data_IF_592337486906
#
_entry.id   IF_592337486906
#
_cell.length_a   1.000
_cell.length_b   1.000
_cell.length_c   1.000
_cell.angle_alpha   90.00
_cell.angle_beta   90.00
_cell.angle_gamma   90.00
#
_symmetry.space_group_name_H-M   'P 1'
#
loop_
_entity.id
_entity.type
_entity.pdbx_description
1 polymer ?
#
# COMPACT_ATOMS: atom_id res chain seq x y z
N UNK A 1 -43.07 -31.63 -16.46
CA UNK A 1 -43.27 -32.09 -17.52
C UNK A 1 -42.52 -31.53 -18.95
N UNK A 2 -41.19 -31.53 -18.25
CA UNK A 2 -40.38 -33.06 -19.15
C UNK A 2 -40.60 -32.64 -20.64
N UNK A 3 -39.69 -32.56 -21.35
CA UNK A 3 -39.27 -32.63 -23.08
C UNK A 3 -39.55 -31.59 -23.84
N UNK A 4 -38.08 -30.95 -24.46
CA UNK A 4 -37.84 -30.90 -26.34
C UNK A 4 -36.66 -30.89 -26.52
N UNK A 5 -35.59 -31.78 -26.74
CA UNK A 5 -34.81 -32.31 -26.87
C UNK A 5 -34.91 -31.38 -28.89
N UNK A 6 -33.48 -30.97 -29.52
CA UNK A 6 -33.31 -30.45 -30.30
C UNK A 6 -31.86 -30.37 -30.63
N UNK A 7 -31.37 -31.98 -31.26
CA UNK A 7 -29.98 -32.01 -32.10
C UNK A 7 -30.53 -31.84 -33.12
N UNK A 8 -29.31 -30.64 -34.05
CA UNK A 8 -29.24 -30.49 -35.12
C UNK A 8 -27.86 -29.40 -35.40
N UNK A 9 -26.88 -30.28 -36.40
CA UNK A 9 -26.33 -29.15 -37.48
C UNK A 9 -24.96 -28.98 -36.83
N UNK A 10 -24.29 -30.53 -37.51
CA UNK A 10 -23.01 -30.49 -37.67
C UNK A 10 -22.15 -29.36 -39.20
N UNK A 11 -21.19 -29.05 -38.98
CA UNK A 11 -20.59 -28.48 -40.36
C UNK A 11 -20.02 -26.91 -39.85
N UNK A 12 -19.33 -26.16 -40.45
CA UNK A 12 -18.10 -26.50 -41.19
C UNK A 12 -17.12 -25.18 -41.17
N UNK A 13 -15.60 -25.84 -41.01
CA UNK A 13 -14.54 -24.66 -41.63
C UNK A 13 -14.79 -23.19 -41.51
N UNK A 14 -13.71 -22.58 -40.89
CA UNK A 14 -13.15 -21.80 -41.20
C UNK A 14 -11.47 -21.77 -41.29
N UNK A 15 -10.87 -22.00 -42.89
CA UNK A 15 -9.11 -21.94 -43.18
C UNK A 15 -8.66 -21.39 -41.62
N UNK A 16 -7.74 -21.74 -41.59
CA UNK A 16 -6.27 -22.38 -41.87
C UNK A 16 -5.33 -21.09 -42.67
N UNK A 17 -4.40 -20.58 -41.92
CA UNK A 17 -3.41 -21.38 -41.53
C UNK A 17 -2.38 -20.29 -40.62
N UNK A 18 -1.30 -20.96 -39.62
CA UNK A 18 -0.02 -20.96 -39.33
C UNK A 18 0.96 -21.52 -39.19
N UNK A 19 1.73 -22.32 -40.13
CA UNK A 19 2.45 -23.08 -39.45
C UNK A 19 3.92 -22.41 -38.90
N UNK A 20 4.68 -23.13 -38.82
CA UNK A 20 6.25 -23.00 -38.14
C UNK A 20 7.00 -21.34 -38.79
N UNK A 21 8.22 -21.26 -38.09
CA UNK A 21 9.15 -22.43 -37.25
C UNK A 21 10.16 -21.06 -37.21
N UNK A 22 10.96 -21.19 -35.88
CA UNK A 22 12.12 -21.31 -36.06
C UNK A 22 13.02 -20.39 -36.94
N UNK A 23 13.52 -18.63 -35.92
CA UNK A 23 14.95 -18.30 -35.61
C UNK A 23 15.04 -17.65 -34.44
N UNK A 24 15.83 -18.69 -33.67
CA UNK A 24 16.40 -18.47 -32.24
C UNK A 24 18.05 -17.17 -32.73
N UNK A 25 17.98 -15.99 -32.81
CA UNK A 25 19.36 -15.09 -32.51
C UNK A 25 20.02 -15.36 -31.48
N UNK A 26 21.14 -16.29 -31.31
CA UNK A 26 21.85 -16.37 -29.72
C UNK A 26 22.95 -15.21 -30.33
N UNK A 27 22.99 -14.49 -28.77
CA UNK A 27 23.82 -13.65 -28.30
C UNK A 27 24.56 -12.50 -29.16
N UNK A 28 24.90 -11.35 -28.79
CA UNK A 28 26.00 -10.55 -28.36
C UNK A 28 25.60 -9.35 -27.72
N UNK A 29 26.61 -10.29 -26.12
CA UNK A 29 26.14 -8.72 -25.55
C UNK A 29 26.81 -7.00 -26.02
N UNK A 30 25.81 -6.54 -25.19
CA UNK A 30 26.08 -4.86 -25.70
C UNK A 30 25.72 -4.31 -24.28
N UNK A 31 26.64 -4.16 -23.35
CA UNK A 31 26.34 -3.47 -21.93
C UNK A 31 25.03 -2.43 -22.07
N UNK A 32 24.56 -2.26 -21.81
CA UNK A 32 23.37 -1.19 -21.71
C UNK A 32 23.79 -0.11 -20.94
N UNK A 33 24.94 0.42 -21.58
CA UNK A 33 25.16 2.25 -21.28
C UNK A 33 24.03 2.71 -20.77
N UNK A 34 23.65 3.32 -19.81
CA UNK A 34 22.87 4.06 -18.70
C UNK A 34 23.34 4.97 -19.06
N UNK A 35 22.94 5.63 -20.63
CA UNK A 35 23.10 7.02 -20.72
C UNK A 35 22.33 7.95 -19.72
N UNK A 36 22.37 8.88 -18.79
CA UNK A 36 22.16 9.81 -17.83
C UNK A 36 21.97 11.00 -18.75
N UNK A 37 20.59 10.74 -19.60
CA UNK A 37 20.31 12.02 -20.21
C UNK A 37 19.66 13.18 -18.58
N UNK A 38 20.29 13.70 -18.67
CA UNK A 38 20.51 14.99 -17.65
C UNK A 38 18.78 15.27 -17.98
N UNK A 39 17.85 15.73 -17.05
CA UNK A 39 16.70 16.33 -16.53
C UNK A 39 16.41 17.36 -17.75
N UNK A 40 14.64 17.08 -17.60
CA UNK A 40 14.08 18.20 -18.38
C UNK A 40 12.37 18.04 -17.81
N UNK A 41 12.07 16.86 -16.97
CA UNK A 41 11.09 17.79 -15.74
C UNK A 41 11.23 16.78 -14.45
N UNK A 42 11.66 17.61 -13.65
CA UNK A 42 12.17 17.40 -12.21
C UNK A 42 10.60 16.88 -11.20
N UNK A 43 10.19 15.89 -11.89
CA UNK A 43 9.58 14.72 -10.72
C UNK A 43 10.47 14.24 -9.80
N UNK A 44 11.34 15.52 -9.48
CA UNK A 44 12.10 14.74 -8.54
C UNK A 44 11.97 14.00 -6.86
N UNK A 45 11.83 12.67 -7.14
CA UNK A 45 11.73 11.72 -5.82
C UNK A 45 12.97 12.48 -4.80
N UNK A 46 12.67 13.42 -4.05
CA UNK A 46 13.57 13.91 -2.66
C UNK A 46 12.79 12.67 -1.67
N UNK A 47 13.48 11.68 -1.47
CA UNK A 47 12.97 10.73 -0.39
C UNK A 47 13.93 11.34 0.78
N UNK A 48 13.85 12.82 1.30
CA UNK A 48 14.55 13.29 2.69
C UNK A 48 13.36 14.42 2.86
N UNK A 49 12.78 14.21 4.52
CA UNK A 49 13.73 14.24 5.28
C UNK A 49 12.80 13.74 6.80
N UNK A 50 13.31 12.81 7.77
CA UNK A 50 13.19 12.26 8.63
C UNK A 50 13.29 13.60 9.53
N UNK A 51 12.65 15.03 9.14
CA UNK A 51 12.42 16.20 9.84
C UNK A 51 11.67 15.46 11.56
N UNK A 52 12.27 16.20 12.34
CA UNK A 52 11.35 15.98 13.97
C UNK A 52 10.40 16.18 13.62
N UNK A 53 9.22 15.06 13.69
CA UNK A 53 7.71 15.51 13.41
C UNK A 53 7.70 15.64 15.33
N UNK A 54 6.42 16.30 15.09
CA UNK A 54 6.01 15.92 16.46
C UNK A 54 5.58 14.76 16.71
N UNK A 55 6.11 14.29 18.38
CA UNK A 55 5.91 13.13 18.65
C UNK A 55 4.61 12.43 18.85
N UNK A 56 4.34 12.13 17.98
CA UNK A 56 2.75 11.50 17.81
C UNK A 56 2.99 9.48 17.94
N UNK A 57 1.49 9.41 19.53
CA UNK A 57 1.98 8.27 19.88
C UNK A 57 0.65 7.80 19.22
N UNK A 58 0.50 6.51 19.26
CA UNK A 58 -0.39 5.25 18.85
C UNK A 58 -1.06 4.33 19.76
N UNK A 59 -1.93 4.50 19.79
CA UNK A 59 -2.93 3.25 20.85
C UNK A 59 -2.51 2.08 20.19
N UNK A 60 -1.52 0.80 19.88
CA UNK A 60 -1.52 -0.21 19.69
C UNK A 60 -3.05 -1.27 19.20
N UNK A 61 -3.96 -1.06 20.63
CA UNK A 61 -5.30 -1.67 20.84
C UNK A 61 -5.95 -1.44 19.73
N UNK A 62 -6.30 -0.31 19.17
CA UNK A 62 -7.48 0.53 18.69
C UNK A 62 -7.02 1.52 17.07
N UNK A 63 -5.25 1.87 17.04
CA UNK A 63 -5.43 2.77 16.59
C UNK A 63 -5.19 4.26 16.55
N UNK A 64 -5.97 4.30 17.83
CA UNK A 64 -5.77 5.98 18.22
C UNK A 64 -4.51 6.52 18.09
N UNK A 65 -4.66 7.93 17.79
CA UNK A 65 -3.39 8.93 17.66
C UNK A 65 -3.39 10.10 18.86
N UNK A 66 -2.33 10.11 19.70
CA UNK A 66 -2.12 11.36 20.27
C UNK A 66 -1.04 12.22 20.02
N UNK A 67 -1.04 13.32 19.78
CA UNK A 67 -0.57 14.61 19.60
C UNK A 67 0.00 15.71 20.35
N UNK A 68 0.06 15.59 21.43
CA UNK A 68 0.31 15.79 22.78
C UNK A 68 1.72 15.42 23.69
N UNK A 69 2.13 15.96 24.26
CA UNK A 69 3.42 15.40 25.64
C UNK A 69 2.72 14.81 26.71
N UNK A 70 3.19 13.16 26.05
CA UNK A 70 3.62 12.62 26.86
C UNK A 70 3.60 12.71 28.66
N UNK A 71 4.95 13.49 28.83
CA UNK A 71 5.63 13.61 29.77
C UNK A 71 4.38 14.86 30.52
N UNK A 72 3.46 15.20 30.57
CA UNK A 72 2.71 16.25 30.82
C UNK A 72 1.15 15.88 31.28
N UNK A 73 0.82 14.40 30.64
CA UNK A 73 -0.23 13.76 30.86
C UNK A 73 -0.06 12.71 31.87
N UNK A 74 -1.35 12.77 32.70
CA UNK A 74 -1.55 12.51 34.06
C UNK A 74 -1.17 10.33 34.24
N UNK A 75 -0.47 10.35 34.70
CA UNK A 75 -0.12 8.50 35.22
C UNK A 75 -1.57 7.73 34.85
N UNK A 76 -2.97 8.39 35.16
CA UNK A 76 -3.90 7.78 34.40
C UNK A 76 -4.67 8.07 33.02
N UNK A 77 -3.94 8.28 32.24
CA UNK A 77 -4.35 8.84 30.95
C UNK A 77 -4.81 7.01 30.54
N UNK A 78 -6.49 7.18 30.08
CA UNK A 78 -6.31 6.20 29.04
C UNK A 78 -7.10 6.59 27.78
N UNK A 79 -6.97 5.74 26.55
CA UNK A 79 -6.92 5.91 25.30
C UNK A 79 -8.60 6.09 25.54
N UNK A 80 -9.19 7.26 24.31
CA UNK A 80 -10.50 7.43 24.79
C UNK A 80 -11.58 6.57 24.38
N UNK A 81 -11.31 5.86 22.88
CA UNK A 81 -11.68 5.00 22.27
C UNK A 81 -11.67 3.22 22.90
N UNK A 82 -10.86 3.14 23.42
CA UNK A 82 -10.61 1.74 24.12
C UNK A 82 -10.53 1.09 25.61
N UNK A 83 -10.01 2.72 25.93
CA UNK A 83 -9.66 2.35 27.48
C UNK A 83 -8.29 2.27 28.01
N UNK A 84 -7.88 1.71 26.98
CA UNK A 84 -6.61 0.88 27.02
C UNK A 84 -5.42 1.98 28.04
N UNK A 85 -4.89 1.66 28.98
CA UNK A 85 -3.58 2.22 29.62
C UNK A 85 -2.62 2.73 28.88
N UNK A 86 -1.78 3.80 29.81
CA UNK A 86 -0.84 4.67 28.50
C UNK A 86 0.41 3.29 27.92
N UNK A 87 0.56 2.64 29.04
CA UNK A 87 1.64 1.67 28.54
C UNK A 87 1.32 0.37 27.40
N UNK A 88 0.08 1.03 26.49
CA UNK A 88 -0.49 0.11 25.46
C UNK A 88 0.29 1.46 24.51
N UNK A 89 0.69 2.86 24.53
CA UNK A 89 0.89 3.45 23.39
C UNK A 89 2.20 3.22 23.32
N UNK A 90 2.51 3.63 21.66
CA UNK A 90 4.19 3.49 20.85
C UNK A 90 3.98 4.40 19.89
N UNK A 91 5.58 5.08 19.82
CA UNK A 91 6.06 5.96 18.88
C UNK A 91 5.55 5.76 17.70
N UNK A 92 4.19 6.25 17.12
CA UNK A 92 3.69 6.38 15.57
C UNK A 92 5.11 6.42 14.66
N UNK A 93 4.86 5.56 13.94
CA UNK A 93 5.60 5.57 12.38
C UNK A 93 5.18 5.96 11.37
N UNK A 94 4.11 6.58 10.92
CA UNK A 94 3.68 6.97 9.79
C UNK A 94 4.16 7.91 9.37
N UNK A 95 3.91 8.74 8.57
CA UNK A 95 3.91 9.69 7.82
C UNK A 95 2.49 10.46 7.57
N UNK A 96 2.25 11.57 8.74
CA UNK A 96 1.22 11.89 9.01
C UNK A 96 1.36 13.88 7.78
N UNK A 97 0.63 14.05 6.93
CA UNK A 97 0.91 14.89 5.85
C UNK A 97 -0.14 16.22 6.83
N UNK A 98 -0.40 16.15 7.64
CA UNK A 98 -1.47 16.87 8.06
C UNK A 98 -2.49 16.92 9.15
N UNK A 99 -3.47 16.76 9.71
CA UNK A 99 -3.82 17.20 10.85
C UNK A 99 -4.56 15.89 10.99
N UNK A 100 -4.37 14.79 12.97
CA UNK A 100 -4.57 13.85 12.97
C UNK A 100 -5.75 13.60 13.24
N UNK A 101 -6.27 12.88 12.34
CA UNK A 101 -7.66 12.31 12.45
C UNK A 101 -8.04 11.30 13.22
N UNK A 102 -9.07 11.18 14.34
CA UNK A 102 -9.25 9.97 15.04
C UNK A 102 -10.74 9.33 14.71
N UNK A 103 -10.62 9.61 13.42
CA UNK A 103 -12.44 8.48 12.89
C UNK A 103 -11.96 6.96 12.86
N UNK A 104 -13.29 6.72 13.16
CA UNK A 104 -13.13 5.01 12.94
C UNK A 104 -12.44 3.92 11.83
N UNK A 105 -12.54 4.97 11.34
CA UNK A 105 -11.92 4.26 9.39
C UNK A 105 -10.66 4.85 9.60
N UNK A 106 -9.99 5.54 9.93
CA UNK A 106 -8.55 6.25 10.29
C UNK A 106 -7.72 5.61 11.19
N UNK A 107 -8.93 5.41 12.00
CA UNK A 107 -8.54 4.17 13.05
C UNK A 107 -8.08 3.01 13.07
N UNK A 108 -8.84 2.35 12.00
CA UNK A 108 -8.85 0.87 11.23
C UNK A 108 -7.45 1.00 10.58
N UNK A 109 -7.46 1.87 9.90
CA UNK A 109 -6.33 1.51 8.46
C UNK A 109 -5.09 1.75 9.14
N UNK A 110 -4.67 2.42 10.56
CA UNK A 110 -3.69 2.41 10.83
C UNK A 110 -3.38 0.99 11.95
N UNK A 111 -4.12 0.64 12.39
CA UNK A 111 -4.20 -0.75 12.87
C UNK A 111 -3.79 -2.23 11.90
N UNK A 112 -4.67 -1.70 11.06
CA UNK A 112 -4.37 -3.06 9.62
C UNK A 112 -2.77 -2.64 9.25
N UNK A 113 -2.32 -0.95 9.22
CA UNK A 113 -1.20 -1.21 8.61
C UNK A 113 -0.04 -1.49 9.89
N UNK A 114 -0.25 -1.63 10.94
CA UNK A 114 0.63 -1.71 11.90
C UNK A 114 1.72 -0.80 12.47
N UNK A 115 1.29 0.67 12.13
CA UNK A 115 2.55 1.73 11.96
C UNK A 115 2.99 2.26 13.38
N UNK A 116 3.38 1.16 14.34
CA UNK A 116 3.69 0.78 15.54
C UNK A 116 4.77 -0.13 15.52
#
# INVERSE_FOLDING_TARGET
>A
MQTSMRGSGLRSHFMGAQRASLVRPVAASRTRQQVATQALFGFGAKKEDAGAAPKLYICIQCGWIYDGDFPKAPGSFKCPACQAPKSRFKIYKGKLSGKVSNTGAAMKQRFQAKQW
#
